data_IF_869631672059
#
_entry.id   IF_869631672059
#
_cell.length_a   1.000
_cell.length_b   1.000
_cell.length_c   1.000
_cell.angle_alpha   90.00
_cell.angle_beta   90.00
_cell.angle_gamma   90.00
#
_symmetry.space_group_name_H-M   'P 1'
#
loop_
_entity.id
_entity.type
_entity.pdbx_description
1 polymer ?
#
# COMPACT_ATOMS: atom_id res chain seq x y z
N UNK A 1 1.74 -1.69 -32.64
CA UNK A 1 2.29 -3.00 -32.02
C UNK A 1 3.77 -2.39 -31.63
N UNK A 2 4.81 -1.38 -32.03
CA UNK A 2 5.97 -1.04 -31.82
C UNK A 2 5.92 -0.66 -30.11
N UNK A 3 4.83 -0.19 -29.99
CA UNK A 3 4.98 0.33 -28.26
C UNK A 3 5.19 -0.75 -26.99
N UNK A 4 5.12 -1.85 -27.87
CA UNK A 4 5.80 -3.45 -26.60
C UNK A 4 6.73 -3.37 -26.21
N UNK A 5 7.92 -2.69 -27.46
CA UNK A 5 9.10 -2.69 -27.64
C UNK A 5 9.93 -1.44 -27.02
N UNK A 6 9.24 -0.34 -26.79
CA UNK A 6 9.39 0.30 -25.66
C UNK A 6 8.98 0.62 -24.13
N UNK A 7 8.31 -0.32 -24.27
CA UNK A 7 7.76 -0.58 -22.69
C UNK A 7 9.11 -0.80 -21.45
N UNK A 8 9.30 0.02 -20.78
CA UNK A 8 10.59 -0.87 -19.63
C UNK A 8 9.77 -1.83 -18.97
N UNK A 9 8.39 -2.25 -19.17
CA UNK A 9 7.97 -3.44 -18.39
C UNK A 9 8.23 -4.47 -19.31
N UNK A 10 7.91 -4.21 -20.63
CA UNK A 10 8.43 -5.56 -21.52
C UNK A 10 9.66 -5.69 -21.80
N UNK A 11 10.76 -4.90 -21.76
CA UNK A 11 11.89 -5.22 -21.35
C UNK A 11 12.36 -5.59 -20.34
N UNK A 12 12.22 -5.09 -19.17
CA UNK A 12 12.58 -6.13 -17.93
C UNK A 12 12.03 -7.05 -17.63
N UNK A 13 10.99 -7.74 -18.31
CA UNK A 13 10.38 -9.18 -18.30
C UNK A 13 11.47 -10.03 -19.07
N UNK A 14 11.40 -9.30 -20.32
CA UNK A 14 12.35 -9.90 -21.41
C UNK A 14 13.42 -10.60 -20.51
N UNK A 15 14.36 -9.77 -20.07
CA UNK A 15 15.52 -9.19 -19.27
C UNK A 15 15.65 -10.75 -18.21
N UNK A 16 14.33 -10.48 -17.32
CA UNK A 16 14.81 -11.68 -16.76
C UNK A 16 14.41 -12.77 -17.23
N UNK A 17 13.59 -12.97 -17.80
CA UNK A 17 13.86 -14.35 -18.32
C UNK A 17 15.03 -15.24 -19.20
N UNK A 18 15.58 -13.66 -19.71
CA UNK A 18 17.15 -14.65 -20.38
C UNK A 18 17.75 -14.86 -19.30
N UNK A 19 18.13 -14.01 -17.92
CA UNK A 19 19.16 -14.24 -17.06
C UNK A 19 18.18 -15.34 -16.11
N UNK A 20 17.56 -16.00 -16.42
CA UNK A 20 17.32 -16.73 -15.21
C UNK A 20 17.34 -18.11 -15.94
N UNK A 21 17.30 -18.29 -17.23
CA UNK A 21 17.83 -19.12 -18.40
C UNK A 21 19.69 -19.75 -18.05
N UNK A 22 20.19 -18.82 -17.86
CA UNK A 22 21.97 -18.73 -17.32
C UNK A 22 22.32 -19.15 -16.31
N UNK A 23 21.27 -19.11 -15.10
CA UNK A 23 21.97 -19.95 -13.68
C UNK A 23 22.39 -21.76 -14.10
N UNK A 24 23.76 -21.98 -14.07
CA UNK A 24 23.76 -23.50 -14.27
C UNK A 24 23.05 -24.05 -12.82
N UNK A 25 22.34 -25.44 -13.04
CA UNK A 25 22.07 -26.02 -12.11
C UNK A 25 22.79 -26.70 -11.14
N UNK A 26 22.94 -26.06 -9.75
CA UNK A 26 23.31 -26.59 -8.54
C UNK A 26 22.76 -27.55 -8.09
N UNK A 27 23.50 -28.66 -7.74
CA UNK A 27 22.87 -30.01 -7.25
C UNK A 27 21.89 -29.75 -6.33
N UNK A 28 21.24 -30.92 -6.06
CA UNK A 28 20.07 -31.21 -5.59
C UNK A 28 20.12 -31.10 -4.10
N UNK A 29 19.54 -30.44 -3.10
CA UNK A 29 19.28 -30.24 -1.58
C UNK A 29 18.13 -30.24 -1.89
N UNK A 30 17.05 -30.48 -1.02
CA UNK A 30 15.81 -30.72 -0.98
C UNK A 30 15.47 -29.15 -1.01
N UNK A 31 15.23 -28.70 -2.26
CA UNK A 31 14.85 -26.87 -2.16
C UNK A 31 13.50 -27.19 -1.55
N UNK A 32 12.88 -25.93 -0.95
CA UNK A 32 11.83 -25.31 -0.59
C UNK A 32 10.49 -25.32 -1.81
N UNK A 33 9.89 -25.46 -1.97
CA UNK A 33 8.58 -26.00 -3.27
C UNK A 33 8.24 -24.11 -3.82
N UNK A 34 9.38 -23.96 -4.68
CA UNK A 34 9.34 -22.25 -5.26
C UNK A 34 7.81 -22.23 -6.10
N UNK A 35 6.83 -20.91 -5.39
CA UNK A 35 6.22 -20.55 -6.28
C UNK A 35 6.32 -20.83 -7.98
N UNK A 36 5.80 -21.62 -8.76
CA UNK A 36 6.13 -21.15 -10.24
C UNK A 36 4.27 -20.86 -11.02
N UNK A 37 3.79 -19.82 -11.56
CA UNK A 37 2.76 -20.34 -12.16
C UNK A 37 2.47 -20.92 -13.43
N UNK A 38 3.68 -21.34 -13.50
CA UNK A 38 3.66 -23.41 -14.73
C UNK A 38 2.76 -24.26 -13.87
N UNK A 39 3.24 -24.03 -12.44
CA UNK A 39 2.49 -25.55 -12.27
C UNK A 39 0.90 -25.64 -12.42
N UNK A 40 0.23 -27.31 -12.84
CA UNK A 40 -0.59 -27.23 -12.96
C UNK A 40 -1.56 -27.08 -12.14
N UNK A 41 -2.70 -26.58 -12.28
CA UNK A 41 -3.81 -26.43 -11.58
C UNK A 41 -4.63 -27.52 -10.86
N UNK A 42 -4.87 -27.23 -9.85
CA UNK A 42 -5.40 -28.44 -9.18
C UNK A 42 -6.89 -28.86 -8.77
N UNK A 43 -7.49 -29.97 -9.01
CA UNK A 43 -9.16 -29.74 -9.57
C UNK A 43 -9.14 -29.45 -7.71
N UNK A 44 -10.56 -28.47 -8.28
CA UNK A 44 -11.39 -27.75 -7.38
C UNK A 44 -12.21 -29.61 -5.80
N UNK A 45 -11.56 -29.07 -4.88
CA UNK A 45 -12.13 -30.05 -4.15
C UNK A 45 -13.51 -30.11 -3.73
N UNK A 46 -14.67 -28.79 -3.84
CA UNK A 46 -15.98 -29.12 -4.11
C UNK A 46 -16.02 -29.01 -5.42
N UNK A 47 -17.05 -29.81 -5.90
CA UNK A 47 -17.59 -30.08 -7.39
C UNK A 47 -18.44 -29.15 -8.16
N UNK A 48 -18.67 -28.20 -7.52
CA UNK A 48 -19.94 -27.20 -7.57
C UNK A 48 -18.73 -25.43 -7.34
N UNK A 49 -17.49 -25.66 -6.62
CA UNK A 49 -16.99 -24.71 -6.76
C UNK A 49 -16.35 -23.50 -8.06
N UNK A 50 -16.30 -24.75 -9.23
CA UNK A 50 -16.00 -23.74 -10.57
C UNK A 50 -17.18 -23.36 -11.28
N UNK A 51 -18.53 -24.30 -10.74
CA UNK A 51 -19.46 -23.44 -11.49
C UNK A 51 -20.10 -22.34 -10.95
N UNK A 52 -19.87 -21.71 -9.55
CA UNK A 52 -19.88 -20.56 -8.76
C UNK A 52 -19.08 -19.34 -9.32
N UNK A 53 -18.01 -19.94 -9.21
CA UNK A 53 -17.02 -18.53 -9.94
C UNK A 53 -16.38 -18.51 -11.15
N UNK A 54 -17.07 -19.32 -12.06
CA UNK A 54 -17.15 -19.27 -13.99
C UNK A 54 -18.02 -17.78 -14.13
N UNK A 55 -16.66 -17.01 -15.05
CA UNK A 55 -16.92 -15.38 -14.92
C UNK A 55 -17.00 -14.64 -14.08
N UNK A 56 -16.66 -14.74 -12.98
CA UNK A 56 -16.37 -13.87 -12.03
C UNK A 56 -15.02 -13.66 -11.24
N UNK A 57 -14.73 -12.56 -11.58
CA UNK A 57 -13.11 -12.18 -11.36
C UNK A 57 -13.18 -12.30 -9.12
N UNK A 58 -11.61 -12.50 -9.23
CA UNK A 58 -11.69 -12.36 -7.95
C UNK A 58 -11.76 -11.84 -7.36
N UNK A 59 -11.90 -11.28 -5.39
CA UNK A 59 -11.47 -10.36 -4.86
C UNK A 59 -10.85 -10.93 -3.55
N UNK A 60 -9.87 -11.63 -3.99
CA UNK A 60 -9.20 -11.93 -2.24
C UNK A 60 -8.47 -11.03 -1.74
N UNK A 61 -8.54 -10.97 -0.66
CA UNK A 61 -7.66 -10.43 0.45
C UNK A 61 -7.18 -10.96 1.17
N UNK A 62 -5.49 -10.62 1.98
CA UNK A 62 -5.10 -10.63 3.36
C UNK A 62 -4.83 -9.52 3.89
N UNK A 63 -5.01 -9.22 5.25
CA UNK A 63 -4.65 -8.50 6.26
C UNK A 63 -2.98 -8.16 6.27
N UNK A 64 -2.53 -7.07 6.25
CA UNK A 64 -1.20 -6.90 6.70
C UNK A 64 -1.15 -6.85 8.03
N UNK A 65 -0.26 -8.15 8.48
CA UNK A 65 0.25 -8.43 9.53
C UNK A 65 1.33 -7.59 10.67
N UNK A 66 1.02 -7.19 11.95
CA UNK A 66 2.57 -6.76 12.42
C UNK A 66 2.71 -7.28 13.86
N UNK A 67 3.62 -7.83 13.96
CA UNK A 67 4.06 -8.27 15.45
C UNK A 67 5.43 -8.52 15.66
N UNK A 68 5.58 -8.04 16.99
CA UNK A 68 6.97 -8.11 17.67
C UNK A 68 7.22 -9.29 17.94
N UNK A 69 8.97 -8.91 17.30
CA UNK A 69 9.99 -10.47 17.37
C UNK A 69 9.65 -11.02 18.70
N UNK A 70 9.81 -12.69 18.44
CA UNK A 70 9.69 -13.46 19.38
C UNK A 70 8.19 -13.97 19.60
N UNK A 71 6.93 -13.26 19.53
CA UNK A 71 5.79 -13.36 19.34
C UNK A 71 5.09 -14.35 18.10
N UNK A 72 4.08 -14.88 18.32
CA UNK A 72 3.46 -15.92 17.55
C UNK A 72 2.79 -15.61 15.92
N UNK A 73 3.54 -15.74 14.85
CA UNK A 73 2.99 -14.50 13.79
C UNK A 73 1.86 -15.51 13.03
N UNK A 74 0.73 -14.70 12.64
CA UNK A 74 -0.48 -15.88 12.23
C UNK A 74 -1.15 -14.35 11.12
N UNK A 75 -1.07 -15.46 10.25
CA UNK A 75 -1.52 -14.77 8.72
C UNK A 75 -2.93 -14.79 8.62
N UNK A 76 -3.61 -13.64 7.96
CA UNK A 76 -5.49 -14.09 7.70
C UNK A 76 -5.37 -13.48 5.95
N UNK A 77 -6.24 -13.95 6.01
CA UNK A 77 -7.02 -14.06 4.16
C UNK A 77 -8.32 -14.58 4.42
N UNK A 78 -9.03 -14.02 3.33
CA UNK A 78 -10.34 -13.78 3.10
C UNK A 78 -10.53 -13.91 1.68
N UNK A 79 -11.15 -15.08 1.50
CA UNK A 79 -11.20 -15.50 -0.46
C UNK A 79 -12.56 -15.29 -0.71
N UNK A 80 -12.88 -14.43 -1.80
CA UNK A 80 -14.08 -14.34 -2.37
C UNK A 80 -14.25 -14.20 -3.83
N UNK A 81 -15.43 -13.71 -4.44
CA UNK A 81 -15.29 -13.54 -5.88
C UNK A 81 -16.42 -12.41 -5.83
N UNK A 82 -15.94 -11.64 -7.10
CA UNK A 82 -17.12 -10.35 -7.45
C UNK A 82 -16.99 -9.56 -6.43
N UNK A 83 -17.53 -7.89 -7.32
CA UNK A 83 -16.47 -6.74 -6.59
C UNK A 83 -17.27 -6.53 -5.38
N UNK A 84 -18.64 -7.02 -4.63
CA UNK A 84 -19.46 -7.38 -3.98
C UNK A 84 -18.98 -8.23 -2.50
N UNK A 85 -18.18 -9.43 -3.33
CA UNK A 85 -18.49 -10.88 -2.47
C UNK A 85 -19.19 -11.17 -2.39
N UNK A 86 -19.94 -11.74 -4.10
CA UNK A 86 -20.67 -12.29 -4.26
C UNK A 86 -20.78 -14.16 -4.13
N UNK A 87 -19.93 -14.78 -4.11
CA UNK A 87 -19.51 -16.28 -3.94
C UNK A 87 -18.05 -16.11 -2.85
N UNK A 88 -17.99 -16.53 -2.23
CA UNK A 88 -17.35 -17.26 -1.31
C UNK A 88 -16.71 -18.47 -1.45
N UNK A 89 -15.46 -18.36 -1.41
CA UNK A 89 -14.65 -19.76 -1.68
C UNK A 89 -14.48 -20.60 -0.39
N UNK A 90 -14.93 -21.55 -0.40
CA UNK A 90 -15.78 -22.19 0.73
C UNK A 90 -14.69 -23.93 0.66
N UNK A 91 -14.02 -24.19 1.58
CA UNK A 91 -12.89 -25.60 1.69
C UNK A 91 -12.50 -25.92 0.63
N UNK A 92 -11.86 -24.86 0.14
CA UNK A 92 -10.80 -24.82 -1.30
C UNK A 92 -9.22 -24.50 -0.15
N UNK A 93 -8.31 -25.65 -1.15
CA UNK A 93 -6.68 -25.36 -0.45
C UNK A 93 -5.91 -23.69 -0.89
N UNK A 94 -5.40 -23.37 -0.16
CA UNK A 94 -4.55 -22.35 0.04
C UNK A 94 -3.18 -22.41 0.30
N UNK A 95 -2.42 -21.94 -0.48
CA UNK A 95 -0.79 -22.18 -0.50
C UNK A 95 -0.09 -20.73 0.00
N UNK A 96 0.55 -21.06 1.06
CA UNK A 96 1.03 -19.84 1.57
C UNK A 96 2.18 -19.67 0.96
N UNK A 97 2.49 -18.67 0.77
CA UNK A 97 4.23 -18.59 0.07
C UNK A 97 4.24 -17.17 0.65
N UNK A 98 5.76 -17.08 1.65
CA UNK A 98 6.40 -15.62 2.10
C UNK A 98 7.91 -15.80 1.46
N UNK A 99 8.25 -14.71 1.03
CA UNK A 99 9.41 -14.06 0.60
C UNK A 99 10.18 -13.59 1.73
N UNK A 100 10.74 -15.06 1.93
CA UNK A 100 12.05 -14.61 3.10
C UNK A 100 13.13 -13.41 3.44
N UNK A 101 13.50 -13.59 2.03
CA UNK A 101 14.54 -12.00 1.43
C UNK A 101 14.34 -11.51 -0.22
N UNK A 102 13.57 -10.18 0.81
CA UNK A 102 12.65 -9.40 -0.38
C UNK A 102 13.25 -9.16 -1.78
N UNK A 103 14.72 -8.84 -1.32
CA UNK A 103 15.86 -8.65 -2.10
C UNK A 103 16.05 -9.62 -3.65
N UNK A 104 15.54 -10.72 -3.29
CA UNK A 104 15.89 -12.14 -4.19
C UNK A 104 14.88 -12.82 -4.96
N UNK A 105 13.42 -11.97 -4.72
CA UNK A 105 12.33 -11.95 -5.26
C UNK A 105 11.60 -13.56 -5.36
N UNK A 106 12.15 -14.64 -4.65
CA UNK A 106 11.95 -16.36 -4.15
C UNK A 106 10.57 -16.26 -3.05
N UNK A 107 9.88 -16.90 -4.05
CA UNK A 107 8.92 -16.92 -3.07
C UNK A 107 8.60 -18.60 -2.20
N UNK A 108 8.85 -18.52 -0.86
CA UNK A 108 8.88 -19.86 -0.44
C UNK A 108 7.69 -20.50 0.62
N UNK A 109 7.49 -21.55 -0.45
CA UNK A 109 6.30 -22.27 0.39
C UNK A 109 6.14 -22.53 1.95
N UNK A 110 4.97 -22.26 2.64
CA UNK A 110 5.00 -22.06 4.22
C UNK A 110 4.27 -23.01 4.78
N UNK A 111 3.06 -23.55 4.16
CA UNK A 111 2.49 -24.15 4.27
C UNK A 111 1.09 -24.38 3.18
N UNK A 112 -0.03 -24.98 3.75
CA UNK A 112 -0.95 -25.27 2.65
C UNK A 112 -2.13 -24.87 3.68
N UNK A 113 -3.34 -24.23 3.71
CA UNK A 113 -4.27 -24.33 4.53
C UNK A 113 -6.19 -23.91 3.54
N UNK A 114 -6.96 -24.99 4.43
CA UNK A 114 -8.39 -24.83 3.84
C UNK A 114 -9.18 -23.16 4.27
N UNK A 115 -9.35 -22.91 3.10
CA UNK A 115 -11.04 -22.03 3.57
C UNK A 115 -11.91 -22.54 4.40
N UNK A 116 -12.33 -21.54 5.51
CA UNK A 116 -13.49 -21.73 5.84
C UNK A 116 -14.94 -21.43 5.55
N UNK A 117 -16.15 -21.68 6.07
CA UNK A 117 -17.34 -21.18 5.23
C UNK A 117 -17.70 -19.95 5.13
N UNK A 118 -17.16 -19.24 5.36
CA UNK A 118 -16.69 -17.82 5.18
C UNK A 118 -15.76 -16.89 4.01
N UNK A 119 -15.55 -18.18 3.91
CA UNK A 119 -14.16 -17.81 2.91
C UNK A 119 -13.27 -17.16 3.61
N UNK A 120 -12.93 -17.37 5.15
CA UNK A 120 -11.69 -17.13 5.84
C UNK A 120 -10.61 -18.22 6.08
N UNK A 121 -9.50 -17.50 6.01
CA UNK A 121 -8.47 -18.28 6.13
C UNK A 121 -7.13 -17.72 7.27
N UNK A 122 -6.55 -18.83 7.79
CA UNK A 122 -5.51 -18.26 9.23
C UNK A 122 -4.85 -19.04 8.95
N UNK A 123 -3.76 -18.77 8.78
CA UNK A 123 -2.21 -19.26 8.81
C UNK A 123 -1.19 -18.76 10.11
N UNK A 124 -1.05 -20.12 10.87
CA UNK A 124 0.14 -20.04 12.29
C UNK A 124 1.46 -20.21 11.67
N UNK A 125 2.54 -19.26 10.96
CA UNK A 125 3.41 -19.56 11.08
C UNK A 125 4.64 -20.50 11.62
N UNK A 126 4.80 -21.86 11.28
CA UNK A 126 5.34 -22.80 11.86
C UNK A 126 6.90 -21.83 12.81
N UNK A 127 6.42 -22.33 14.20
CA UNK A 127 7.81 -21.79 15.15
C UNK A 127 8.95 -21.48 14.78
N UNK A 128 9.42 -23.24 14.00
CA UNK A 128 10.97 -23.39 14.00
C UNK A 128 11.16 -22.38 12.71
N UNK A 129 9.90 -21.72 11.82
CA UNK A 129 10.02 -21.05 10.81
C UNK A 129 9.75 -19.54 11.01
N UNK A 130 9.82 -19.56 11.98
CA UNK A 130 9.27 -18.00 12.71
C UNK A 130 10.10 -16.97 11.92
N UNK A 131 9.98 -15.96 11.49
CA UNK A 131 10.96 -15.00 10.70
C UNK A 131 11.23 -13.92 11.82
N UNK A 132 12.25 -13.15 11.81
CA UNK A 132 12.91 -12.49 12.30
C UNK A 132 12.94 -10.83 11.94
N UNK A 133 13.18 -9.60 12.86
CA UNK A 133 12.97 -8.10 12.04
C UNK A 133 12.99 -7.97 10.79
N UNK A 134 11.67 -7.22 9.73
CA UNK A 134 11.76 -7.09 9.14
C UNK A 134 10.35 -7.00 8.34
N UNK A 135 10.31 -6.98 6.95
CA UNK A 135 9.05 -6.86 6.12
C UNK A 135 8.92 -8.16 4.82
N UNK A 136 8.18 -8.49 4.88
CA UNK A 136 7.91 -10.16 3.94
C UNK A 136 6.62 -10.38 3.68
N UNK A 137 6.78 -9.60 2.25
CA UNK A 137 5.40 -9.85 1.26
C UNK A 137 4.62 -11.40 1.14
N UNK A 138 3.72 -11.46 1.35
CA UNK A 138 3.29 -13.03 1.55
C UNK A 138 2.32 -12.75 0.37
N UNK A 139 1.80 -14.16 -0.12
CA UNK A 139 1.06 -14.31 -0.99
C UNK A 139 0.59 -15.98 -0.45
N UNK A 140 -1.13 -15.24 -0.68
CA UNK A 140 -1.94 -16.87 -0.64
C UNK A 140 -2.62 -17.17 -1.82
N UNK A 141 -2.18 -18.44 -2.53
CA UNK A 141 -2.52 -18.64 -3.72
C UNK A 141 -3.16 -19.93 -3.42
N UNK A 142 -4.77 -19.93 -4.17
CA UNK A 142 -5.39 -20.70 -4.44
C UNK A 142 -5.06 -21.86 -5.10
N UNK A 143 -4.80 -23.25 -4.95
CA UNK A 143 -4.83 -24.30 -5.89
C UNK A 143 -5.64 -24.10 -7.15
N UNK A 144 -7.14 -24.23 -7.29
CA UNK A 144 -8.09 -24.12 -8.26
C UNK A 144 -7.90 -23.83 -9.53
N UNK A 145 -7.55 -22.25 -9.16
CA UNK A 145 -7.29 -20.97 -9.78
C UNK A 145 -6.13 -20.23 -9.97
N UNK A 146 -4.88 -20.40 -8.96
CA UNK A 146 -3.97 -20.01 -9.18
C UNK A 146 -4.00 -18.23 -9.46
N UNK A 147 -5.41 -17.77 -8.60
CA UNK A 147 -5.94 -16.52 -8.05
C UNK A 147 -5.42 -16.48 -6.72
N UNK A 148 -5.18 -15.31 -6.07
CA UNK A 148 -4.11 -15.27 -4.69
C UNK A 148 -4.43 -13.43 -4.53
N UNK A 149 -4.38 -14.01 -2.58
CA UNK A 149 -3.98 -12.50 -2.44
C UNK A 149 -3.33 -12.40 -1.28
N UNK A 150 -2.57 -10.68 -1.71
CA UNK A 150 -1.47 -10.24 -1.03
C UNK A 150 -1.32 -9.34 0.23
N UNK A 151 -0.17 -9.82 1.38
CA UNK A 151 -0.20 -8.67 2.59
C UNK A 151 1.25 -8.88 2.49
N UNK A 152 1.34 -8.09 3.63
CA UNK A 152 3.13 -7.85 4.33
C UNK A 152 3.32 -8.78 5.83
N UNK A 153 3.67 -9.22 5.95
CA UNK A 153 4.14 -9.83 7.62
C UNK A 153 5.35 -8.58 8.06
N UNK A 154 4.83 -7.72 8.72
CA UNK A 154 5.88 -6.99 9.44
C UNK A 154 6.40 -7.59 10.67
N UNK A 155 7.60 -7.48 11.34
CA UNK A 155 7.93 -8.18 12.40
C UNK A 155 9.09 -7.26 13.29
N UNK A 156 8.73 -6.46 14.30
CA UNK A 156 9.59 -5.60 14.57
C UNK A 156 9.86 -5.58 16.00
N UNK A 157 11.06 -4.64 16.29
CA UNK A 157 11.27 -4.70 17.83
C UNK A 157 10.55 -3.91 19.01
N UNK A 158 10.26 -4.45 19.80
CA UNK A 158 9.60 -3.95 20.79
C UNK A 158 9.59 -2.53 21.19
N UNK A 159 8.63 -1.73 21.26
CA UNK A 159 8.48 -0.35 21.41
C UNK A 159 9.20 0.37 20.07
N UNK A 160 9.08 -0.06 19.19
CA UNK A 160 9.26 0.63 17.86
C UNK A 160 8.32 1.92 17.86
N UNK A 161 8.75 2.42 17.14
CA UNK A 161 8.28 3.55 16.89
C UNK A 161 7.24 4.35 15.78
N UNK A 162 6.23 4.47 15.88
CA UNK A 162 5.47 4.53 14.25
C UNK A 162 4.48 5.73 13.90
N UNK A 163 4.39 6.14 13.12
CA UNK A 163 3.50 7.73 12.94
C UNK A 163 2.14 6.85 11.93
N UNK A 164 1.15 7.45 12.33
CA UNK A 164 0.07 7.05 11.86
C UNK A 164 -0.77 7.60 10.64
N UNK A 165 -1.19 7.33 9.59
CA UNK A 165 -2.09 8.58 9.05
C UNK A 165 -3.54 7.94 8.52
N UNK A 166 -4.52 8.79 8.51
CA UNK A 166 -5.63 7.82 8.50
C UNK A 166 -5.66 8.69 6.24
N UNK A 167 -5.98 7.38 6.04
CA UNK A 167 -5.84 7.99 4.38
C UNK A 167 -6.81 8.96 3.55
N UNK A 168 -8.27 8.89 4.78
CA UNK A 168 -9.00 9.42 3.94
C UNK A 168 -9.38 10.97 4.73
N UNK A 169 -8.82 11.29 6.06
CA UNK A 169 -8.79 12.13 6.42
C UNK A 169 -7.61 13.56 6.36
N UNK A 170 -6.31 12.68 5.74
CA UNK A 170 -5.70 13.04 5.65
C UNK A 170 -4.84 13.55 4.00
N UNK A 171 -4.67 12.56 3.23
CA UNK A 171 -4.11 12.46 2.35
C UNK A 171 -5.03 13.23 0.72
N UNK A 172 -6.31 13.25 0.78
CA UNK A 172 -7.33 13.68 -0.12
C UNK A 172 -7.67 14.84 0.19
N UNK A 173 -7.30 15.70 -1.26
CA UNK A 173 -8.23 16.91 -1.08
C UNK A 173 -9.77 16.94 -1.25
N UNK A 174 -9.92 15.82 -1.56
CA UNK A 174 -11.60 15.64 -1.55
C UNK A 174 -12.22 14.11 -1.84
N UNK A 175 -13.31 13.95 -1.25
CA UNK A 175 -13.71 12.21 -1.06
C UNK A 175 -14.48 12.25 -2.20
N UNK A 176 -14.22 11.15 -3.11
CA UNK A 176 -14.57 10.87 -4.20
C UNK A 176 -15.24 9.36 -3.53
N UNK A 177 -16.38 8.89 -3.73
CA UNK A 177 -16.91 8.01 -3.13
C UNK A 177 -17.17 7.03 -4.57
N UNK A 178 -17.32 7.68 -5.61
CA UNK A 178 -17.36 7.13 -7.23
C UNK A 178 -16.75 7.93 -8.01
N UNK A 179 -16.05 7.24 -8.83
CA UNK A 179 -15.56 7.31 -10.10
C UNK A 179 -14.16 7.81 -10.30
N UNK A 180 -14.19 8.82 -9.66
CA UNK A 180 -12.14 9.30 -9.91
C UNK A 180 -11.68 9.25 -9.14
N UNK A 181 -10.15 9.14 -8.89
CA UNK A 181 -9.47 8.81 -8.20
C UNK A 181 -9.32 10.07 -7.33
N UNK A 182 -9.18 10.29 -6.01
CA UNK A 182 -8.77 11.49 -4.84
C UNK A 182 -7.32 11.87 -5.45
N UNK A 183 -7.75 13.60 -5.33
CA UNK A 183 -6.51 14.30 -5.76
C UNK A 183 -5.28 14.21 -4.19
N UNK A 184 -4.61 13.82 -4.49
CA UNK A 184 -3.56 14.10 -3.10
C UNK A 184 -3.19 15.43 -2.96
N UNK A 185 -3.31 15.85 -1.28
CA UNK A 185 -2.56 17.26 -1.09
C UNK A 185 -1.28 17.17 -1.07
N UNK A 186 -0.96 18.16 -1.86
CA UNK A 186 0.53 18.92 -1.63
C UNK A 186 1.51 18.97 -0.53
N UNK A 187 2.47 18.59 -0.84
CA UNK A 187 3.70 17.81 0.29
C UNK A 187 3.21 16.63 1.01
N UNK A 188 1.95 16.33 1.20
CA UNK A 188 1.91 14.94 1.90
C UNK A 188 2.35 13.94 1.80
N UNK A 189 2.89 13.49 0.55
CA UNK A 189 4.01 12.37 -0.06
C UNK A 189 4.99 12.79 0.81
N UNK A 190 6.06 13.93 0.94
CA UNK A 190 6.90 14.38 1.28
C UNK A 190 6.97 14.76 2.83
N UNK A 191 6.13 14.86 3.30
CA UNK A 191 5.83 14.31 5.16
C UNK A 191 5.67 13.14 5.38
N UNK A 192 5.07 11.99 4.41
CA UNK A 192 5.15 10.35 4.87
C UNK A 192 6.74 10.18 4.56
N UNK A 193 7.21 10.70 3.71
CA UNK A 193 8.56 10.11 3.71
C UNK A 193 9.71 10.68 4.67
N UNK A 194 9.96 12.21 5.26
CA UNK A 194 10.63 12.69 6.03
C UNK A 194 10.43 11.71 7.00
N UNK A 195 8.95 10.84 8.04
CA UNK A 195 8.79 10.11 8.97
C UNK A 195 9.57 8.61 8.51
N UNK A 196 9.43 8.51 7.14
CA UNK A 196 10.06 7.09 6.99
C UNK A 196 11.74 7.01 7.07
N UNK A 197 12.15 8.41 6.51
CA UNK A 197 13.58 8.42 6.20
C UNK A 197 14.19 8.66 7.71
N UNK A 198 13.46 9.26 8.46
CA UNK A 198 13.79 9.14 10.04
C UNK A 198 13.82 7.58 10.52
N UNK A 199 13.65 6.88 9.98
CA UNK A 199 13.30 5.92 10.43
C UNK A 199 12.06 5.03 11.22
N UNK A 200 10.64 5.78 10.84
CA UNK A 200 9.63 4.87 12.06
C UNK A 200 8.95 4.87 11.04
N UNK A 201 8.17 3.50 11.43
CA UNK A 201 7.11 2.82 11.30
C UNK A 201 6.32 3.09 10.54
N UNK A 202 5.50 3.46 9.40
CA UNK A 202 4.39 3.70 8.79
C UNK A 202 3.09 2.97 8.86
N UNK A 203 2.14 3.59 9.08
CA UNK A 203 0.39 2.69 9.59
C UNK A 203 -0.50 4.10 8.74
N UNK A 204 -0.94 3.63 7.80
CA UNK A 204 -2.13 4.19 6.87
C UNK A 204 -3.48 3.46 7.64
N UNK A 205 -4.23 4.16 8.17
CA UNK A 205 -5.27 3.82 8.38
C UNK A 205 -6.90 4.14 7.21
N UNK A 206 -7.26 3.40 6.90
CA UNK A 206 -8.84 3.81 6.40
C UNK A 206 -9.93 3.07 6.50
N UNK A 207 -11.11 4.23 6.61
CA UNK A 207 -12.68 3.85 7.31
C UNK A 207 -13.24 2.77 5.92
N UNK A 208 -12.06 2.81 4.48
CA UNK A 208 -12.81 1.55 3.93
C UNK A 208 -12.63 0.36 4.21
N UNK A 209 -13.87 -0.34 3.50
CA UNK A 209 -13.77 -1.90 3.33
C UNK A 209 -12.64 -2.64 2.90
N UNK A 210 -12.11 -3.68 3.56
CA UNK A 210 -11.10 -4.34 2.64
C UNK A 210 -11.27 -4.85 1.67
N UNK A 211 -12.70 -5.10 0.75
CA UNK A 211 -13.09 -5.35 -0.79
C UNK A 211 -11.99 -3.90 -1.58
N UNK A 212 -11.74 -2.87 -1.05
CA UNK A 212 -11.32 -2.40 -1.69
C UNK A 212 -9.53 -2.43 -1.40
N UNK A 213 -9.28 -2.76 -1.24
CA UNK A 213 -7.45 -2.97 -0.77
C UNK A 213 -7.09 -2.89 -1.90
N UNK A 214 -6.66 -3.52 -3.28
CA UNK A 214 -6.56 -3.21 -4.27
C UNK A 214 -6.74 -1.78 -5.38
N UNK A 215 -7.44 -1.28 -4.79
CA UNK A 215 -7.80 0.11 -5.43
C UNK A 215 -6.83 1.30 -4.44
N UNK A 216 -6.98 1.07 -3.46
CA UNK A 216 -6.66 2.31 -2.25
C UNK A 216 -5.08 2.04 -1.94
N UNK A 217 -4.51 0.64 -2.44
CA UNK A 217 -2.91 0.41 -2.67
C UNK A 217 -2.52 0.43 -3.60
N UNK A 218 -3.16 0.59 -5.16
CA UNK A 218 -2.73 0.98 -6.49
C UNK A 218 -2.80 2.62 -5.75
N UNK A 219 -3.58 3.08 -5.44
CA UNK A 219 -3.79 4.64 -5.23
C UNK A 219 -2.60 4.98 -4.38
N UNK A 220 -2.11 4.41 -3.77
CA UNK A 220 -1.00 4.58 -2.92
C UNK A 220 0.54 4.78 -3.63
N UNK A 221 0.32 3.49 -4.22
CA UNK A 221 1.86 3.42 -5.05
C UNK A 221 1.40 4.29 -6.30
N UNK A 222 0.54 4.85 -6.71
CA UNK A 222 0.43 5.73 -8.24
C UNK A 222 1.10 6.88 -7.88
N UNK A 223 0.47 7.49 -6.40
CA UNK A 223 1.19 8.63 -6.34
C UNK A 223 2.96 8.76 -5.03
N UNK A 224 2.92 7.28 -5.23
CA UNK A 224 4.58 7.14 -4.88
C UNK A 224 4.48 7.31 -3.06
N UNK A 225 3.60 6.75 -2.76
CA UNK A 225 3.56 6.86 -0.64
C UNK A 225 4.53 5.92 -0.35
N UNK A 226 5.36 6.19 0.49
CA UNK A 226 5.84 4.70 0.62
C UNK A 226 5.82 3.73 1.33
N UNK A 227 6.70 3.10 1.38
CA UNK A 227 5.80 1.43 2.08
C UNK A 227 5.37 1.77 3.52
N UNK A 228 4.10 1.20 4.13
CA UNK A 228 3.91 0.79 5.37
C UNK A 228 2.76 -0.12 5.18
N UNK A 229 2.38 -0.30 6.38
CA UNK A 229 1.47 -1.54 6.95
C UNK A 229 -0.19 -0.66 6.96
N UNK A 230 -1.11 -1.29 6.07
CA UNK A 230 -2.19 -0.95 5.46
C UNK A 230 -3.59 -1.35 6.31
N UNK A 231 -3.97 -0.62 6.67
CA UNK A 231 -5.03 -1.31 7.56
C UNK A 231 -6.61 -1.08 7.24
N UNK A 232 -7.58 -1.70 6.73
CA UNK A 232 -8.67 -1.23 6.28
C UNK A 232 -9.71 -1.85 7.30
N UNK A 233 -10.99 -1.08 7.51
CA UNK A 233 -12.57 -1.99 7.81
C UNK A 233 -12.92 -3.86 7.39
N UNK A 234 -13.15 -4.60 8.28
CA UNK A 234 -13.38 -5.79 8.31
C UNK A 234 -14.76 -6.11 7.28
N UNK A 235 -14.96 -5.75 6.15
CA UNK A 235 -16.33 -5.62 5.27
C UNK A 235 -16.77 -4.43 5.32
N UNK A 236 -18.05 -4.39 5.13
CA UNK A 236 -18.54 -3.19 5.53
C UNK A 236 -19.89 -2.74 6.48
N UNK A 237 -18.98 -1.73 7.44
CA UNK A 237 -19.23 -1.54 8.69
C UNK A 237 -19.98 -0.82 9.06
N UNK A 238 -21.15 -0.28 10.38
CA UNK A 238 -21.31 0.66 11.10
C UNK A 238 -20.41 1.72 11.25
N UNK A 239 -19.68 1.26 11.87
CA UNK A 239 -18.10 2.05 12.59
C UNK A 239 -16.92 1.86 12.57
N UNK A 240 -16.25 2.31 11.25
CA UNK A 240 -15.78 2.60 10.79
C UNK A 240 -14.15 3.46 11.93
N UNK A 241 -14.67 4.02 12.75
CA UNK A 241 -13.65 4.67 13.55
C UNK A 241 -13.40 3.62 14.98
N UNK A 242 -14.51 3.25 14.89
CA UNK A 242 -14.54 2.56 16.14
C UNK A 242 -13.16 1.05 15.50
N UNK A 243 -13.67 0.23 14.52
CA UNK A 243 -12.27 -0.48 13.81
C UNK A 243 -11.10 -0.17 13.74
N UNK A 244 -10.82 1.35 13.06
CA UNK A 244 -9.68 2.14 13.27
C UNK A 244 -9.27 1.76 14.94
N UNK A 245 -9.57 2.89 16.14
CA UNK A 245 -9.15 2.22 17.24
C UNK A 245 -8.69 1.16 17.58
N UNK A 246 -9.46 0.26 17.33
CA UNK A 246 -9.19 -1.17 18.13
C UNK A 246 -8.04 -1.60 17.40
N UNK A 247 -7.70 -1.38 16.00
CA UNK A 247 -6.56 -1.84 15.39
C UNK A 247 -5.30 -1.14 15.79
N UNK A 248 -5.21 0.22 16.26
CA UNK A 248 -4.74 1.01 16.54
C UNK A 248 -4.21 0.86 18.23
N UNK A 249 -5.06 -0.12 18.84
CA UNK A 249 -5.29 -0.32 20.37
C UNK A 249 -4.32 -1.12 20.00
N UNK A 250 -4.69 -2.35 19.37
CA UNK A 250 -4.06 -3.62 19.26
C UNK A 250 -2.86 -3.32 19.07
N UNK A 251 -2.35 -2.50 18.09
CA UNK A 251 -0.71 -2.14 17.57
C UNK A 251 0.17 -1.84 19.25
N UNK A 252 -0.64 -0.87 20.14
CA UNK A 252 0.25 -0.41 21.04
C UNK A 252 -0.09 -1.41 22.00
N UNK A 253 -0.60 -1.99 22.33
CA UNK A 253 -1.06 -3.28 23.62
C UNK A 253 -0.50 -4.77 22.89
N UNK A 254 -0.58 -5.84 21.99
CA UNK A 254 -0.18 -6.59 21.27
C UNK A 254 1.11 -6.63 20.76
N UNK A 255 1.38 -5.63 19.74
CA UNK A 255 3.14 -5.43 19.42
C UNK A 255 3.60 -4.68 19.80
N UNK A 256 3.24 -3.59 20.85
CA UNK A 256 4.15 -2.91 22.15
C UNK A 256 4.43 -1.90 21.20
N UNK A 257 4.09 -1.29 19.88
CA UNK A 257 4.60 -0.26 19.09
C UNK A 257 4.16 0.87 20.06
N UNK A 258 4.90 2.15 19.76
CA UNK A 258 5.07 3.46 20.45
C UNK A 258 4.38 4.27 18.99
N UNK A 259 3.47 5.09 19.16
CA UNK A 259 2.69 5.96 18.45
C UNK A 259 2.90 7.40 18.98
N UNK A 260 3.68 7.62 18.09
CA UNK A 260 4.24 8.79 18.31
C UNK A 260 4.13 10.49 17.67
N UNK A 261 3.08 9.93 16.47
CA UNK A 261 2.17 10.82 15.40
C UNK A 261 1.05 10.37 15.02
N UNK A 262 -0.08 10.75 15.43
CA UNK A 262 -1.46 10.83 14.19
C UNK A 262 -1.70 12.19 13.08
N UNK A 263 -1.81 11.31 12.09
CA UNK A 263 -2.32 12.49 10.98
C UNK A 263 -3.56 12.39 10.38
N UNK A 264 -4.43 13.21 10.50
CA UNK A 264 -6.16 12.97 9.96
C UNK A 264 -6.74 13.92 10.16
N UNK A 265 -8.41 13.62 10.10
CA UNK A 265 -9.56 14.77 9.98
C UNK A 265 -10.09 14.75 11.79
N UNK A 266 -10.81 15.87 12.01
CA UNK A 266 -11.60 16.22 12.78
C UNK A 266 -12.23 14.62 13.53
N UNK A 267 -12.70 14.05 12.81
CA UNK A 267 -13.22 12.50 13.43
C UNK A 267 -12.13 11.97 14.01
N UNK A 268 -11.27 11.80 13.60
CA UNK A 268 -9.47 10.86 13.93
C UNK A 268 -9.34 11.35 15.44
N UNK A 269 -9.22 12.54 15.74
CA UNK A 269 -8.87 13.16 17.10
C UNK A 269 -9.70 12.22 18.23
N UNK A 270 -10.64 12.04 18.37
CA UNK A 270 -11.32 11.16 19.44
C UNK A 270 -10.31 9.56 19.19
N UNK A 271 -10.04 8.97 18.43
CA UNK A 271 -9.08 7.73 18.25
C UNK A 271 -7.80 7.74 18.91
N UNK A 272 -7.27 8.99 18.20
CA UNK A 272 -5.69 8.94 19.03
C UNK A 272 -5.56 9.88 20.31
N UNK A 273 -6.47 10.36 20.74
CA UNK A 273 -6.85 10.50 22.23
C UNK A 273 -6.80 9.19 22.63
N UNK A 274 -7.69 8.71 22.59
CA UNK A 274 -8.01 7.29 23.05
C UNK A 274 -7.03 6.54 23.27
N UNK A 275 -5.82 6.62 22.06
CA UNK A 275 -4.65 6.01 22.52
C UNK A 275 -3.41 6.70 23.04
N UNK A 276 -3.90 7.65 23.68
CA UNK A 276 -2.76 8.40 24.42
C UNK A 276 -1.85 9.35 24.20
N UNK A 277 -1.98 9.71 22.77
CA UNK A 277 -1.53 10.67 21.70
C UNK A 277 -1.92 11.91 22.58
N UNK A 278 -0.74 12.93 22.99
CA UNK A 278 -1.22 14.23 23.51
C UNK A 278 -1.46 15.24 22.23
N UNK A 279 -2.14 16.40 22.52
CA UNK A 279 -2.35 17.41 21.04
C UNK A 279 -1.35 17.43 20.43
N UNK A 280 -0.23 17.66 21.56
CA UNK A 280 0.97 18.07 20.01
C UNK A 280 1.60 17.36 18.89
N UNK A 281 0.95 16.26 18.84
CA UNK A 281 1.24 14.43 18.00
C UNK A 281 0.32 14.33 17.33
N UNK A 282 -0.76 15.06 17.66
CA UNK A 282 -1.85 14.99 16.54
C UNK A 282 -1.96 15.93 15.61
N UNK A 283 -2.21 15.40 14.68
CA UNK A 283 -2.31 16.63 13.52
C UNK A 283 -2.92 16.55 12.47
N UNK A 284 -4.08 17.93 12.61
CA UNK A 284 -5.42 17.62 11.73
C UNK A 284 -5.66 18.47 10.53
N UNK A 285 -5.06 17.79 9.28
CA UNK A 285 -5.54 18.50 7.94
C UNK A 285 -6.31 19.35 7.82
N UNK A 286 -6.33 20.67 7.77
CA UNK A 286 -7.28 21.65 7.45
C UNK A 286 -8.02 22.89 8.03
N UNK A 287 -8.94 23.42 8.38
CA UNK A 287 -8.97 24.66 9.03
C UNK A 287 -8.73 24.12 10.62
N UNK A 288 -9.08 24.67 11.07
CA UNK A 288 -9.19 24.97 12.87
C UNK A 288 -10.80 24.99 12.85
N UNK A 289 -10.96 23.74 13.99
CA UNK A 289 -12.19 23.97 14.74
C UNK A 289 -12.12 24.29 15.83
N UNK A 290 -13.01 25.45 16.34
CA UNK A 290 -12.71 25.43 17.94
C UNK A 290 -12.83 24.88 18.74
N UNK A 291 -13.84 23.88 18.85
CA UNK A 291 -13.75 22.53 19.79
C UNK A 291 -12.77 21.69 19.90
N UNK A 292 -11.81 21.78 18.51
CA UNK A 292 -10.56 20.65 18.91
C UNK A 292 -9.60 21.36 19.02
N UNK A 293 -9.11 23.20 19.18
CA UNK A 293 -7.89 23.67 19.05
C UNK A 293 -7.02 22.71 20.33
N UNK A 294 -8.10 22.61 21.23
CA UNK A 294 -7.12 22.49 22.42
C UNK A 294 -6.34 20.70 22.75
N UNK A 295 -7.39 20.06 21.67
CA UNK A 295 -6.87 18.90 21.31
C UNK A 295 -5.97 18.25 20.46
N UNK A 296 -5.68 18.83 19.37
CA UNK A 296 -4.41 18.74 18.21
C UNK A 296 -4.17 19.91 17.62
N UNK A 297 -3.29 19.55 16.86
CA UNK A 297 -2.44 21.15 16.00
C UNK A 297 -3.40 20.72 14.36
N UNK A 298 -3.58 21.92 14.15
CA UNK A 298 -4.33 22.16 12.97
C UNK A 298 -3.28 22.31 11.63
N UNK A 299 -2.77 21.68 10.84
CA UNK A 299 -2.37 22.27 9.73
C UNK A 299 -3.42 22.97 8.23
N UNK A 300 -3.53 24.13 9.02
CA UNK A 300 -4.21 25.11 8.06
C UNK A 300 -3.29 25.37 7.23
N UNK A 301 -1.74 25.65 7.33
CA UNK A 301 -0.89 25.82 5.67
C UNK A 301 -1.22 24.79 5.06
N UNK A 302 -1.28 23.82 5.51
CA UNK A 302 -1.11 22.60 4.78
C UNK A 302 0.49 21.56 4.77
N UNK A 303 0.37 20.62 4.39
CA UNK A 303 1.31 19.70 4.49
C UNK A 303 3.04 20.35 3.81
N UNK A 304 3.04 21.44 2.94
CA UNK A 304 4.11 22.09 3.03
C UNK A 304 4.63 22.74 4.09
N UNK A 305 4.46 23.73 4.09
CA UNK A 305 4.54 24.87 5.86
C UNK A 305 5.56 23.51 6.78
N UNK A 306 4.07 21.91 7.18
CA UNK A 306 4.82 21.59 7.90
C UNK A 306 5.96 20.74 8.04
N UNK A 307 5.98 20.28 6.78
CA UNK A 307 7.42 19.57 6.51
C UNK A 307 8.68 20.87 6.61
N UNK A 308 8.59 21.99 6.45
CA UNK A 308 9.65 22.91 7.17
C UNK A 308 9.61 23.16 8.57
N UNK A 309 8.18 22.79 9.25
CA UNK A 309 8.79 22.99 10.73
C UNK A 309 9.10 21.50 11.05
N UNK A 310 8.92 20.46 10.73
CA UNK A 310 9.54 19.63 10.99
C UNK A 310 11.01 19.63 10.40
N UNK A 311 11.08 20.06 9.28
CA UNK A 311 12.85 19.85 9.25
C UNK A 311 13.85 21.20 10.30
N UNK A 312 13.30 21.95 10.68
CA UNK A 312 13.54 22.66 11.32
C UNK A 312 13.88 22.48 12.48
N UNK A 313 13.31 20.95 13.17
CA UNK A 313 13.78 20.69 14.24
C UNK A 313 12.87 20.95 15.04
N UNK A 314 11.85 21.73 14.95
CA UNK A 314 10.46 22.55 15.95
C UNK A 314 10.08 21.49 16.37
N UNK A 315 10.17 19.96 16.24
CA UNK A 315 9.62 19.09 16.99
C UNK A 315 9.98 18.62 18.06
N UNK A 316 9.55 18.36 19.02
CA UNK A 316 9.72 17.78 20.62
C UNK A 316 10.30 16.25 20.81
N UNK A 317 10.27 15.85 19.23
CA UNK A 317 10.88 14.37 19.83
C UNK A 317 11.35 14.24 18.48
N UNK A 318 12.78 14.53 18.37
CA UNK A 318 13.75 13.64 17.88
C UNK A 318 14.01 12.03 18.21
N UNK A 319 14.01 11.22 17.72
CA UNK A 319 13.39 9.63 18.23
C UNK A 319 14.86 9.36 18.42
N UNK A 320 14.81 8.57 20.32
CA UNK A 320 15.83 8.49 20.57
C UNK A 320 16.05 6.62 21.16
N UNK A 321 15.26 6.25 20.76
CA UNK A 321 14.91 4.99 20.66
C UNK A 321 15.81 3.96 20.42
N UNK A 322 15.99 2.71 20.66
CA UNK A 322 17.19 1.54 20.06
C UNK A 322 16.46 1.18 19.04
N UNK A 323 15.31 1.25 18.86
CA UNK A 323 14.52 0.25 17.59
C UNK A 323 14.80 1.29 16.17
N UNK A 324 14.89 1.86 16.10
CA UNK A 324 15.17 3.35 15.16
C UNK A 324 16.31 2.35 14.29
N UNK A 325 17.20 1.93 14.78
CA UNK A 325 18.11 1.82 14.42
C UNK A 325 18.36 -0.31 13.65
N UNK A 326 17.46 -0.48 14.29
CA UNK A 326 16.98 -2.06 14.25
C UNK A 326 16.18 -2.02 12.98
N UNK A 327 15.00 -0.63 12.96
CA UNK A 327 14.39 -0.94 11.46
C UNK A 327 15.23 -0.18 10.14
N UNK A 328 16.08 0.67 10.89
CA UNK A 328 16.66 1.24 9.48
C UNK A 328 17.99 0.52 8.82
N UNK A 329 18.56 -0.85 9.63
CA UNK A 329 19.16 -1.96 9.30
C UNK A 329 18.32 -3.53 8.82
N UNK A 330 16.69 -2.98 8.80
CA UNK A 330 16.34 -3.88 8.49
C UNK A 330 15.48 -3.60 6.71
N UNK A 331 15.16 -4.81 6.26
CA UNK A 331 15.01 -4.61 4.77
C UNK A 331 13.29 -3.60 4.60
N UNK A 332 12.64 -3.09 5.72
CA UNK A 332 12.13 -1.93 5.64
C UNK A 332 12.24 -1.07 5.30
N UNK A 333 13.72 -0.03 5.42
CA UNK A 333 14.00 1.18 4.56
C UNK A 333 15.33 0.82 3.60
N UNK A 334 15.24 -0.88 2.84
CA UNK A 334 16.31 -1.13 2.03
C UNK A 334 15.24 -1.68 1.35
N UNK A 335 14.61 -1.75 -0.35
CA UNK A 335 14.47 -2.11 -1.29
C UNK A 335 13.22 -3.49 -1.00
N UNK A 336 12.18 -2.72 -0.61
CA UNK A 336 10.61 -3.21 -0.45
C UNK A 336 10.44 -3.54 -2.14
N UNK A 337 10.19 -3.89 -3.56
CA UNK A 337 9.52 -3.94 -4.11
C UNK A 337 9.05 -2.61 -4.76
N UNK A 338 8.90 -1.80 -3.61
CA UNK A 338 8.10 -0.26 -3.96
C UNK A 338 9.61 0.36 -4.28
N UNK A 339 10.26 0.35 -3.95
CA UNK A 339 12.19 0.93 -4.13
C UNK A 339 12.51 0.49 -5.91
N UNK A 340 11.87 -0.29 -6.37
CA UNK A 340 11.71 -0.45 -7.70
C UNK A 340 11.39 0.61 -8.27
N UNK A 341 10.07 1.24 -8.01
CA UNK A 341 9.30 2.22 -8.51
C UNK A 341 9.81 3.18 -8.15
N UNK A 342 10.74 3.75 -6.85
CA UNK A 342 11.34 4.47 -6.38
C UNK A 342 12.34 5.22 -7.47
N UNK A 343 13.12 4.26 -7.48
CA UNK A 343 14.55 4.34 -8.46
C UNK A 343 13.98 4.30 -10.21
N UNK A 344 12.42 4.02 -10.58
CA UNK A 344 12.33 4.83 -11.76
C UNK A 344 11.47 6.00 -11.60
N UNK A 345 10.99 6.41 -10.78
CA UNK A 345 10.39 7.76 -10.41
C UNK A 345 11.82 8.86 -10.76
N UNK A 346 12.88 8.47 -9.93
CA UNK A 346 13.96 8.99 -9.54
C UNK A 346 14.90 9.48 -10.90
N UNK A 347 15.12 7.93 -11.83
CA UNK A 347 15.33 8.32 -12.92
C UNK A 347 14.38 8.64 -14.75
N UNK A 348 13.18 9.07 -14.02
CA UNK A 348 11.69 10.11 -14.37
C UNK A 348 12.30 11.33 -14.30
N UNK A 349 12.46 12.04 -13.28
CA UNK A 349 13.36 13.15 -12.48
C UNK A 349 14.24 13.65 -13.01
N UNK A 350 15.14 12.63 -12.95
CA UNK A 350 16.13 13.10 -13.89
C UNK A 350 16.49 13.66 -15.13
N UNK A 351 15.50 13.24 -15.94
CA UNK A 351 15.17 13.08 -17.43
C UNK A 351 14.47 14.58 -17.30
N UNK A 352 14.98 16.00 -16.79
CA UNK A 352 14.58 17.56 -16.95
C UNK A 352 14.85 17.76 -18.41
N UNK A 353 13.76 18.47 -19.21
CA UNK A 353 14.02 19.05 -20.71
C UNK A 353 15.63 19.54 -20.84
N UNK A 354 15.93 18.98 -21.75
CA UNK A 354 17.02 19.33 -22.41
C UNK A 354 17.32 20.82 -22.80
N UNK A 355 17.59 21.92 -22.36
CA UNK A 355 17.55 22.72 -22.55
C UNK A 355 18.21 23.20 -24.63
N UNK A 356 16.99 23.10 -24.97
CA UNK A 356 17.17 23.60 -26.75
C UNK A 356 17.63 24.80 -26.74
N UNK A 357 19.27 24.73 -26.63
CA UNK A 357 20.25 25.89 -27.29
C UNK A 357 19.87 26.97 -28.30
N UNK A 358 19.36 28.38 -27.82
CA UNK A 358 18.84 29.12 -28.67
C UNK A 358 20.30 30.14 -29.76
N UNK A 359 20.42 29.56 -30.92
CA UNK A 359 21.17 30.27 -31.96
C UNK A 359 19.77 31.39 -31.91
N UNK A 360 20.65 32.79 -31.99
CA UNK A 360 19.75 33.60 -32.29
C UNK A 360 19.89 34.02 -33.68
N UNK A 361 19.82 35.92 -34.26
CA UNK A 361 18.42 35.99 -34.80
C UNK A 361 18.60 36.36 -36.24
N UNK A 362 17.50 36.36 -37.05
CA UNK A 362 17.36 36.12 -38.56
C UNK A 362 16.29 37.36 -38.92
N UNK A 363 16.36 38.26 -39.31
CA UNK A 363 14.95 38.91 -39.76
C UNK A 363 14.03 38.75 -40.59
N UNK A 364 13.05 39.09 -40.92
CA UNK A 364 11.72 38.39 -41.50
C UNK A 364 11.61 38.95 -43.15
N UNK A 365 10.24 38.36 -43.95
CA UNK A 365 9.49 39.35 -44.65
C UNK A 365 8.02 38.86 -44.44
N UNK A 366 6.99 39.53 -44.05
CA UNK A 366 5.50 39.87 -44.81
C UNK A 366 4.68 39.37 -45.12
N UNK A 367 3.65 39.25 -44.26
CA UNK A 367 1.68 39.09 -44.93
C UNK A 367 1.38 37.93 -45.46
N UNK A 368 0.34 37.81 -45.03
CA UNK A 368 -1.04 37.93 -45.46
C UNK A 368 -1.94 36.98 -44.98
N UNK A 369 -2.98 37.70 -44.84
CA UNK A 369 -4.35 36.75 -44.82
C UNK A 369 -4.88 36.26 -43.53
N UNK A 370 -5.63 36.52 -42.72
CA UNK A 370 -7.43 36.55 -42.63
C UNK A 370 -8.03 35.51 -42.90
N UNK A 371 -8.33 34.77 -42.09
CA UNK A 371 -9.36 33.65 -42.56
C UNK A 371 -10.60 33.08 -41.04
N UNK A 372 -11.78 33.85 -41.08
CA UNK A 372 -12.78 33.48 -40.18
C UNK A 372 -12.89 32.23 -40.34
N UNK A 373 -13.41 31.78 -38.91
CA UNK A 373 -14.20 30.09 -39.15
C UNK A 373 -15.29 30.29 -37.78
N UNK A 374 -16.25 30.42 -38.41
CA UNK A 374 -17.74 30.66 -37.55
C UNK A 374 -18.12 29.45 -36.48
N UNK A 375 -18.51 29.73 -35.47
CA UNK A 375 -19.04 29.00 -34.48
C UNK A 375 -20.25 28.40 -35.13
N UNK A 376 -20.64 27.53 -35.03
CA UNK A 376 -22.16 26.63 -35.48
C UNK A 376 -22.50 26.10 -33.66
N UNK A 377 -23.63 27.01 -32.93
CA UNK A 377 -24.88 26.21 -31.68
C UNK A 377 -25.72 25.66 -32.50
N UNK A 378 -26.10 24.43 -31.98
CA UNK A 378 -26.79 24.13 -32.44
C UNK A 378 -27.81 24.13 -31.16
N UNK A 379 -29.02 24.83 -30.96
CA UNK A 379 -30.21 24.64 -30.62
C UNK A 379 -30.77 23.45 -30.83
N UNK A 380 -31.32 22.88 -29.17
CA UNK A 380 -32.28 21.90 -29.61
C UNK A 380 -33.40 22.54 -28.44
N UNK A 381 -34.51 22.23 -29.74
CA UNK A 381 -35.72 22.70 -29.30
C UNK A 381 -36.64 21.74 -28.78
N UNK A 382 -37.47 21.92 -27.69
CA UNK A 382 -38.41 20.94 -27.05
C UNK A 382 -39.86 20.75 -28.18
N UNK A 383 -40.16 19.86 -28.74
CA UNK A 383 -41.59 19.54 -28.08
C UNK A 383 -42.48 18.09 -28.25
N UNK A 384 -43.12 18.21 -27.68
CA UNK A 384 -43.84 16.62 -26.68
C UNK A 384 -43.78 15.68 -26.15
#
# INVERSE_FOLDING_TARGET
HASYWESADGVAFILRQVIEKEQPQLTECEEPSIYSPAFPREKWQRKRTQVKIRNVTSNHRASDTVVCEGRPQVLNGRFMYGPLDVVTLTGEKVDVYIMTQPLSGKWIHFGTEVTNSSGRLTFPVPLERALGIGVYPVRMVVRGDHTYAECCLTVVARGTEAVVFSIDGSFTASVSIMGSDPKVRAGAVDVVRHWQDAGYLIVYVTGRPDMQKHRVVAWLSQHNFPHGVVSFCDGLTHDPLRQKAMFLQSLVQEVELNIVAGYGSPKDVAVYAALGLPPSQTYIVGRAVRKLQAQCQFLSDGYVAHLGQLEAGSHPHAPTGPSRAALAKSSYGGAAPVDFLRKQSQLLRSRGPSQVEREGPGTPPTTLARGKARSISLKLDSEE
#
